data_IF_933202235083
#
_entry.id   IF_933202235083
#
_cell.length_a   1.000
_cell.length_b   1.000
_cell.length_c   1.000
_cell.angle_alpha   90.00
_cell.angle_beta   90.00
_cell.angle_gamma   90.00
#
_symmetry.space_group_name_H-M   'P 1'
#
loop_
_entity.id
_entity.type
_entity.pdbx_description
1 polymer ?
#
# COMPACT_ATOMS: atom_id res chain seq x y z
N UNK A 1 8.58 22.33 -9.25
CA UNK A 1 8.96 21.01 -9.07
C UNK A 1 8.79 19.98 -10.55
N UNK A 2 9.54 19.29 -11.28
CA UNK A 2 9.34 18.29 -12.41
C UNK A 2 7.77 17.55 -12.82
N UNK A 3 7.67 17.53 -13.38
CA UNK A 3 6.87 16.88 -14.64
C UNK A 3 6.59 15.45 -13.67
N UNK A 4 7.79 14.64 -13.28
CA UNK A 4 7.70 13.82 -12.97
C UNK A 4 6.84 12.78 -11.42
N UNK A 5 6.96 14.45 -10.43
CA UNK A 5 6.59 14.01 -9.33
C UNK A 5 4.92 14.31 -8.98
N UNK A 6 4.43 14.76 -10.30
CA UNK A 6 2.46 15.20 -10.41
C UNK A 6 1.98 13.73 -10.71
N UNK A 7 2.66 13.11 -11.71
CA UNK A 7 2.17 12.42 -12.26
C UNK A 7 2.90 10.91 -11.87
N UNK A 8 2.15 10.20 -10.61
CA UNK A 8 2.40 8.67 -10.05
C UNK A 8 1.37 7.56 -10.03
N UNK A 9 1.09 7.31 -11.75
CA UNK A 9 -0.31 6.12 -11.68
C UNK A 9 1.31 4.98 -11.99
N UNK A 10 2.55 5.56 -12.73
CA UNK A 10 3.13 4.24 -13.02
C UNK A 10 3.52 3.61 -11.94
N UNK A 11 4.10 4.57 -10.32
CA UNK A 11 4.55 4.14 -9.30
C UNK A 11 3.13 3.02 -8.81
N UNK A 12 2.21 3.48 -8.95
CA UNK A 12 0.55 2.40 -8.39
C UNK A 12 0.73 1.29 -9.22
N UNK A 13 1.13 1.24 -10.86
CA UNK A 13 1.17 0.15 -12.03
C UNK A 13 2.95 -0.74 -11.05
N UNK A 14 3.99 0.14 -10.76
CA UNK A 14 5.13 -0.59 -10.23
C UNK A 14 4.48 -1.26 -9.31
N UNK A 15 3.93 -0.85 -8.47
CA UNK A 15 3.54 -1.73 -6.72
C UNK A 15 2.66 -3.21 -6.96
N UNK A 16 1.65 -2.70 -7.98
CA UNK A 16 0.45 -3.60 -8.61
C UNK A 16 1.60 -5.04 -9.57
N UNK A 17 2.18 -4.84 -9.98
CA UNK A 17 3.17 -5.48 -10.57
C UNK A 17 3.94 -6.19 -9.65
N UNK A 18 4.77 -5.83 -8.64
CA UNK A 18 5.55 -5.71 -7.45
C UNK A 18 4.45 -7.09 -6.63
N UNK A 19 3.74 -7.01 -6.61
CA UNK A 19 2.31 -7.07 -5.69
C UNK A 19 2.00 -8.84 -6.69
N UNK A 20 1.64 -8.83 -7.88
CA UNK A 20 1.62 -10.00 -8.79
C UNK A 20 2.76 -10.97 -8.76
N UNK A 21 4.20 -10.14 -8.68
CA UNK A 21 5.41 -11.12 -8.91
C UNK A 21 5.64 -11.96 -7.58
N UNK A 22 5.25 -11.08 -6.25
CA UNK A 22 5.49 -11.61 -5.61
C UNK A 22 4.75 -12.94 -5.05
N UNK A 23 3.39 -12.44 -5.59
CA UNK A 23 2.13 -13.65 -5.69
C UNK A 23 2.80 -15.26 -6.00
N UNK A 24 3.59 -14.83 -7.43
CA UNK A 24 4.03 -15.92 -8.43
C UNK A 24 5.45 -16.63 -7.72
N UNK A 25 5.92 -15.45 -6.87
CA UNK A 25 7.10 -16.69 -5.79
C UNK A 25 6.74 -17.17 -5.37
N UNK A 26 5.29 -16.84 -4.32
CA UNK A 26 4.69 -17.44 -3.25
C UNK A 26 3.84 -18.69 -3.97
N UNK A 27 4.28 -19.14 -5.25
CA UNK A 27 3.56 -19.93 -5.98
C UNK A 27 1.71 -19.82 -5.73
N UNK A 28 1.40 -18.74 -5.76
CA UNK A 28 0.16 -18.69 -6.19
C UNK A 28 -0.57 -18.83 -7.52
N UNK A 29 -1.37 -19.46 -7.50
CA UNK A 29 -2.09 -19.26 -9.15
C UNK A 29 -2.80 -18.06 -9.49
N UNK A 30 -1.61 -17.16 -10.40
CA UNK A 30 -2.19 -16.17 -10.91
C UNK A 30 -3.38 -16.28 -12.23
N UNK A 31 -4.43 -15.56 -12.03
CA UNK A 31 -5.64 -15.62 -13.01
C UNK A 31 -4.97 -14.00 -13.34
N UNK A 32 -6.21 -14.19 -15.15
CA UNK A 32 -5.92 -11.89 -15.31
C UNK A 32 -6.72 -11.58 -14.26
N UNK A 33 -7.97 -12.49 -13.45
CA UNK A 33 -8.54 -11.49 -13.00
C UNK A 33 -8.06 -11.09 -11.36
N UNK A 34 -7.11 -11.67 -11.28
CA UNK A 34 -6.20 -11.26 -9.84
C UNK A 34 -5.04 -10.59 -10.68
N UNK A 35 -4.31 -10.61 -11.44
CA UNK A 35 -3.88 -9.33 -11.79
C UNK A 35 -4.37 -7.80 -12.06
N UNK A 36 -5.61 -8.01 -12.68
CA UNK A 36 -6.16 -7.04 -12.87
C UNK A 36 -6.41 -6.55 -11.41
N UNK A 37 -7.19 -7.07 -10.33
CA UNK A 37 -7.59 -6.81 -8.92
C UNK A 37 -6.02 -6.03 -8.42
N UNK A 38 -4.71 -6.42 -8.60
CA UNK A 38 -3.37 -6.22 -7.92
C UNK A 38 -3.29 -4.81 -8.36
N UNK A 39 -3.45 -4.79 -9.25
CA UNK A 39 -2.98 -3.65 -10.30
C UNK A 39 -4.43 -2.86 -9.93
N UNK A 40 -5.65 -2.81 -9.64
CA UNK A 40 -6.51 -1.81 -9.21
C UNK A 40 -6.54 -1.42 -7.96
N UNK A 41 -6.40 -2.58 -7.08
CA UNK A 41 -5.77 -2.45 -5.20
C UNK A 41 -4.90 -1.35 -5.41
N UNK A 42 -3.89 -1.53 -5.77
CA UNK A 42 -2.35 -0.63 -5.81
C UNK A 42 -2.62 0.86 -6.22
N UNK A 43 -3.65 1.05 -7.25
CA UNK A 43 -3.98 2.39 -8.13
C UNK A 43 -4.94 3.14 -6.87
N UNK A 44 -5.63 2.31 -5.99
CA UNK A 44 -6.61 2.64 -5.17
C UNK A 44 -6.06 3.38 -4.06
N UNK A 45 -5.15 2.74 -3.57
CA UNK A 45 -4.26 3.07 -2.46
C UNK A 45 -3.43 4.36 -2.62
N UNK A 46 -2.13 4.13 -3.43
CA UNK A 46 -1.24 5.35 -4.06
C UNK A 46 -2.26 6.00 -4.98
N UNK A 47 -3.01 6.22 -5.48
CA UNK A 47 -4.18 6.65 -6.08
C UNK A 47 -4.36 8.10 -5.25
N UNK A 48 -5.12 7.61 -4.14
CA UNK A 48 -5.98 8.28 -2.70
C UNK A 48 -5.02 9.20 -2.18
N UNK A 49 -3.96 8.19 -1.84
CA UNK A 49 -2.54 8.90 -0.50
C UNK A 49 -2.00 10.00 -1.48
N UNK A 50 -1.55 9.96 -2.90
CA UNK A 50 -1.55 10.83 -3.69
C UNK A 50 -2.38 12.01 -3.83
N UNK A 51 -3.46 11.77 -4.73
CA UNK A 51 -4.62 13.10 -4.55
C UNK A 51 -4.56 13.28 -2.91
N UNK A 52 -4.87 13.17 -1.95
CA UNK A 52 -4.79 13.82 -0.35
C UNK A 52 -3.43 14.27 0.06
N UNK A 53 -2.02 13.83 -0.46
CA UNK A 53 -1.10 15.17 -0.68
C UNK A 53 -1.19 15.46 -1.33
N UNK A 54 -1.44 15.78 -2.69
CA UNK A 54 -1.49 16.95 -3.68
C UNK A 54 -2.73 18.26 -2.58
N UNK A 55 -3.77 17.47 -2.13
CA UNK A 55 -4.22 18.46 -1.88
C UNK A 55 -3.97 19.39 -0.44
N UNK A 56 -3.19 18.50 0.09
CA UNK A 56 -2.83 19.51 1.40
C UNK A 56 -1.37 20.18 0.78
N UNK A 57 -0.97 20.33 -0.13
CA UNK A 57 0.17 20.99 -1.05
C UNK A 57 -0.69 22.10 -1.81
N UNK A 58 0.21 23.37 -1.20
CA UNK A 58 -0.52 24.50 -1.99
C UNK A 58 -0.52 24.46 -3.80
N UNK A 59 0.23 23.19 -4.38
CA UNK A 59 0.09 22.77 -5.34
C UNK A 59 -0.67 22.50 -5.97
N UNK A 60 -2.14 22.25 -5.51
CA UNK A 60 -3.22 21.42 -5.79
C UNK A 60 -3.99 22.34 -6.74
N UNK A 61 -3.96 21.32 -8.24
CA UNK A 61 -5.01 21.97 -9.35
C UNK A 61 -5.98 21.59 -9.52
N UNK A 62 -7.08 22.07 -8.67
CA UNK A 62 -8.63 21.86 -9.12
C UNK A 62 -9.18 21.33 -10.63
N UNK A 63 -8.20 22.08 -11.50
CA UNK A 63 -8.64 21.47 -12.81
C UNK A 63 -7.72 19.86 -13.61
N UNK A 64 -7.32 19.62 -12.52
CA UNK A 64 -6.60 17.95 -12.61
C UNK A 64 -7.89 17.31 -11.76
N UNK A 65 -8.69 16.59 -12.29
CA UNK A 65 -9.36 15.55 -11.90
C UNK A 65 -8.79 14.09 -11.66
N UNK A 66 -7.88 14.02 -12.61
CA UNK A 66 -7.54 12.62 -12.93
C UNK A 66 -7.25 12.02 -12.08
N UNK A 67 -6.23 12.40 -10.49
CA UNK A 67 -5.92 11.11 -9.80
C UNK A 67 -7.51 11.17 -8.80
N UNK A 68 -8.64 11.84 -9.08
CA UNK A 68 -9.47 11.45 -8.37
C UNK A 68 -10.61 10.16 -9.03
N UNK A 69 -10.37 10.97 -10.41
CA UNK A 69 -11.29 9.97 -11.64
C UNK A 69 -10.70 8.66 -11.50
N UNK A 70 -9.19 8.46 -11.41
CA UNK A 70 -8.88 7.03 -11.59
C UNK A 70 -8.90 6.41 -10.39
N UNK A 71 -8.89 6.73 -9.82
CA UNK A 71 -8.63 6.03 -7.86
C UNK A 71 -10.33 5.31 -7.71
N UNK A 72 -11.36 6.81 -8.54
CA UNK A 72 -12.49 6.12 -8.35
C UNK A 72 -12.90 4.84 -9.31
N UNK A 73 -12.34 5.11 -10.45
CA UNK A 73 -12.42 4.24 -11.71
C UNK A 73 -11.63 2.97 -10.78
N UNK A 74 -10.57 2.83 -10.43
CA UNK A 74 -10.02 1.77 -9.68
C UNK A 74 -10.88 0.77 -8.51
N UNK A 75 -11.39 1.86 -7.58
CA UNK A 75 -12.28 1.44 -6.86
C UNK A 75 -13.59 0.63 -6.96
N UNK A 76 -14.25 0.81 -8.26
CA UNK A 76 -15.36 0.62 -8.70
C UNK A 76 -14.75 -0.70 -9.33
N UNK A 77 -13.81 -0.75 -9.99
CA UNK A 77 -13.10 -1.79 -11.07
C UNK A 77 -12.67 -3.04 -9.94
N UNK A 78 -12.00 -2.95 -8.64
CA UNK A 78 -11.57 -3.70 -7.36
C UNK A 78 -12.88 -4.33 -6.66
N UNK A 79 -13.79 -3.49 -6.79
CA UNK A 79 -15.34 -3.82 -6.25
C UNK A 79 -15.76 -4.86 -6.83
N UNK A 80 -15.92 -4.71 -8.29
CA UNK A 80 -16.53 -5.65 -9.05
C UNK A 80 -15.41 -7.08 -9.72
N UNK A 81 -14.07 -6.78 -9.11
CA UNK A 81 -13.27 -8.14 -9.12
C UNK A 81 -13.22 -9.27 -7.66
N UNK A 82 -13.51 -8.08 -6.96
CA UNK A 82 -13.63 -8.76 -5.80
C UNK A 82 -15.23 -9.69 -5.46
N UNK A 83 -16.38 -9.39 -5.85
CA UNK A 83 -17.87 -9.58 -5.62
C UNK A 83 -17.51 -11.23 -6.63
N UNK A 84 -16.54 -11.87 -7.25
CA UNK A 84 -16.42 -12.14 -7.93
C UNK A 84 -15.76 -13.40 -7.55
N UNK A 85 -15.14 -13.00 -6.46
CA UNK A 85 -14.08 -13.47 -6.07
C UNK A 85 -14.05 -14.57 -4.36
N UNK A 86 -15.19 -14.69 -4.46
CA UNK A 86 -15.70 -15.55 -2.84
C UNK A 86 -15.31 -15.22 -1.79
N UNK A 87 -14.72 -14.16 -1.58
CA UNK A 87 -13.56 -12.86 -0.85
C UNK A 87 -14.58 -11.92 -0.32
N UNK A 88 -15.48 -12.20 0.19
CA UNK A 88 -16.77 -11.32 0.47
C UNK A 88 -16.20 -10.12 1.67
N UNK A 89 -15.89 -10.71 2.50
CA UNK A 89 -15.59 -10.71 4.27
C UNK A 89 -14.10 -9.59 3.86
N UNK A 90 -13.35 -10.07 3.31
CA UNK A 90 -11.67 -9.60 2.83
C UNK A 90 -11.57 -8.16 2.32
N UNK A 91 -12.83 -8.13 1.29
CA UNK A 91 -12.62 -6.75 0.80
C UNK A 91 -12.74 -5.67 1.49
N UNK A 92 -14.41 -5.47 2.39
CA UNK A 92 -14.45 -4.84 3.11
C UNK A 92 -13.37 -4.29 3.90
N UNK A 93 -13.07 -5.08 4.55
CA UNK A 93 -12.08 -4.88 5.91
C UNK A 93 -10.78 -3.85 5.15
N UNK A 94 -10.15 -5.00 3.82
CA UNK A 94 -9.22 -4.04 3.47
C UNK A 94 -9.49 -2.52 3.07
N UNK A 95 -10.70 -2.25 2.28
CA UNK A 95 -11.00 -1.05 2.08
C UNK A 95 -10.97 -0.17 3.23
N UNK A 96 -11.60 -0.74 4.34
CA UNK A 96 -12.03 0.48 5.67
C UNK A 96 -10.18 0.54 5.99
N UNK A 97 -9.48 -0.26 6.00
CA UNK A 97 -8.47 -0.12 6.40
C UNK A 97 -7.35 0.65 5.58
N UNK A 98 -7.25 0.54 4.09
CA UNK A 98 -7.29 1.30 3.31
C UNK A 98 -7.41 2.96 3.56
N UNK A 99 -8.86 3.25 3.45
CA UNK A 99 -9.44 4.56 3.72
C UNK A 99 -8.93 5.44 5.49
N UNK A 100 -8.80 4.41 6.39
CA UNK A 100 -8.08 4.81 7.69
C UNK A 100 -7.18 5.17 7.75
N UNK A 101 -5.76 4.34 6.55
CA UNK A 101 -4.66 4.35 6.63
C UNK A 101 -4.36 6.31 6.84
N UNK A 102 -5.03 7.01 5.63
CA UNK A 102 -3.83 8.27 5.70
C UNK A 102 -4.14 8.92 7.02
N UNK A 103 -5.65 9.02 7.65
CA UNK A 103 -5.71 9.44 8.75
C UNK A 103 -5.08 9.07 10.02
N UNK A 104 -5.14 7.91 9.93
CA UNK A 104 -4.05 7.18 11.39
C UNK A 104 -2.52 7.41 10.92
N UNK A 105 -2.24 7.95 9.67
CA UNK A 105 -0.74 7.84 9.57
C UNK A 105 -0.14 8.47 10.38
N UNK A 106 -0.46 9.45 10.87
CA UNK A 106 0.88 10.94 11.83
C UNK A 106 0.69 10.02 13.57
N UNK A 107 -0.05 8.98 13.46
CA UNK A 107 -0.84 8.30 15.32
C UNK A 107 -0.23 7.07 14.97
N UNK A 108 0.05 6.43 13.79
CA UNK A 108 0.66 5.01 13.62
C UNK A 108 2.55 5.06 14.08
N UNK A 109 3.15 6.59 14.00
CA UNK A 109 4.35 6.32 14.13
C UNK A 109 5.45 5.22 14.13
N UNK A 110 5.94 5.23 14.53
CA UNK A 110 6.92 3.74 14.62
C UNK A 110 6.13 2.46 14.39
N UNK A 111 4.82 2.21 14.32
CA UNK A 111 4.01 1.09 14.32
C UNK A 111 4.27 1.42 12.53
N UNK A 112 3.71 2.25 12.03
CA UNK A 112 3.60 2.70 10.63
C UNK A 112 4.45 1.15 9.92
N UNK A 113 5.50 1.04 9.63
CA UNK A 113 6.14 -0.56 8.95
C UNK A 113 5.39 -1.37 9.42
N UNK A 114 4.97 -1.99 9.83
CA UNK A 114 4.32 -3.05 11.08
C UNK A 114 2.99 -3.08 10.20
N UNK A 115 2.11 -2.16 9.83
CA UNK A 115 0.85 -1.75 9.25
C UNK A 115 1.10 -1.88 8.06
N UNK A 116 1.89 -1.41 7.36
CA UNK A 116 2.33 -1.59 6.15
C UNK A 116 2.17 -3.03 5.80
N UNK A 117 3.22 -3.00 6.48
CA UNK A 117 3.60 -4.98 6.09
C UNK A 117 2.27 -5.59 6.54
N UNK A 118 1.39 -5.93 7.28
CA UNK A 118 0.35 -6.09 7.79
C UNK A 118 -0.74 -6.43 6.58
N UNK A 119 -0.58 -4.97 5.81
CA UNK A 119 -1.76 -4.86 4.68
C UNK A 119 -1.74 -5.67 3.54
N UNK A 120 0.10 -5.45 3.37
CA UNK A 120 0.42 -6.09 2.07
C UNK A 120 0.51 -7.50 2.00
N UNK A 121 0.84 -7.98 3.37
CA UNK A 121 0.89 -9.54 3.44
C UNK A 121 -0.44 -10.01 3.53
N UNK A 122 -1.38 -9.49 3.83
CA UNK A 122 -2.97 -9.68 3.81
C UNK A 122 -3.15 -9.71 2.30
N UNK A 123 -2.77 -8.54 1.42
CA UNK A 123 -3.12 -8.32 -0.09
C UNK A 123 -2.31 -9.72 -1.10
N UNK A 124 -1.43 -10.45 -0.62
CA UNK A 124 -0.39 -11.41 -0.91
C UNK A 124 -0.99 -12.73 -0.97
N UNK A 125 -1.35 -12.95 0.41
CA UNK A 125 -1.76 -14.13 1.29
C UNK A 125 -2.99 -14.60 0.85
N UNK A 126 -3.93 -13.57 1.26
CA UNK A 126 -5.36 -13.95 1.37
C UNK A 126 -6.53 -13.44 0.02
N UNK A 127 -5.70 -12.88 -0.96
CA UNK A 127 -6.14 -12.62 -1.67
C UNK A 127 -6.68 -13.81 -3.11
N UNK A 128 -5.47 -14.20 -3.33
CA UNK A 128 -5.41 -15.58 -4.25
C UNK A 128 -5.39 -16.94 -3.63
N UNK A 129 -5.77 -16.74 -2.43
CA UNK A 129 -5.83 -18.16 -1.56
C UNK A 129 -7.42 -18.37 -1.63
N UNK A 130 -7.90 -19.83 -1.71
CA UNK A 130 -8.87 -19.99 -0.79
C UNK A 130 -8.58 -20.89 0.40
N UNK A 131 -7.14 -21.00 0.49
CA UNK A 131 -7.21 -21.82 2.18
C UNK A 131 -7.48 -21.35 3.04
N UNK A 132 -7.46 -21.98 4.74
CA UNK A 132 -7.75 -21.65 5.39
C UNK A 132 -6.63 -20.73 5.74
N UNK A 133 -7.17 -19.33 6.64
CA UNK A 133 -6.49 -18.00 7.12
C UNK A 133 -5.24 -18.91 8.22
N UNK A 134 -5.62 -20.00 8.56
CA UNK A 134 -4.08 -20.65 9.51
C UNK A 134 -3.39 -21.13 8.66
N UNK A 135 -3.24 -22.00 7.89
CA UNK A 135 -2.68 -22.53 6.80
C UNK A 135 -1.12 -21.48 6.28
N UNK A 136 -1.90 -20.30 5.89
CA UNK A 136 -1.15 -19.48 5.38
C UNK A 136 -0.74 -18.83 6.29
N UNK A 137 -0.53 -18.80 7.82
CA UNK A 137 0.16 -17.70 8.26
C UNK A 137 1.84 -17.43 8.64
N UNK A 138 2.54 -18.90 8.39
CA UNK A 138 3.65 -18.74 7.95
C UNK A 138 4.14 -17.90 6.89
N UNK A 139 3.38 -18.24 5.73
CA UNK A 139 3.29 -16.95 4.35
C UNK A 139 3.05 -15.71 5.01
N UNK A 140 2.14 -15.62 5.15
CA UNK A 140 1.83 -14.04 5.81
C UNK A 140 2.50 -13.38 6.85
N UNK A 141 3.00 -14.14 7.67
CA UNK A 141 4.25 -13.69 8.94
C UNK A 141 5.83 -13.26 8.11
N UNK A 142 5.71 -13.76 6.97
CA UNK A 142 7.36 -13.68 6.02
C UNK A 142 7.11 -12.64 5.16
N UNK A 143 5.78 -12.40 4.48
CA UNK A 143 5.55 -11.05 4.12
C UNK A 143 5.17 -9.54 4.62
N UNK A 144 5.02 -10.46 5.89
CA UNK A 144 4.75 -9.03 6.86
C UNK A 144 5.95 -8.64 7.02
N UNK A 145 7.21 -9.33 7.34
CA UNK A 145 8.41 -9.00 7.81
C UNK A 145 8.89 -7.92 6.70
N UNK A 146 8.50 -8.42 5.08
CA UNK A 146 9.43 -8.39 4.10
C UNK A 146 8.71 -6.62 4.10
N UNK A 147 7.98 -6.61 3.63
CA UNK A 147 7.01 -5.56 3.21
C UNK A 147 7.07 -4.26 4.59
N UNK A 148 7.42 -4.50 5.88
CA UNK A 148 7.75 -3.84 7.16
C UNK A 148 9.10 -3.32 6.94
N UNK A 149 9.85 -3.93 6.35
CA UNK A 149 11.35 -3.76 6.53
C UNK A 149 11.66 -2.73 4.85
N UNK A 150 10.51 -3.23 4.27
CA UNK A 150 10.78 -1.95 3.01
C UNK A 150 10.42 -0.55 3.00
N UNK A 151 9.10 -0.83 4.12
CA UNK A 151 8.85 0.52 4.58
C UNK A 151 9.42 1.06 5.06
N UNK A 152 10.16 0.46 6.02
CA UNK A 152 11.05 1.41 6.98
C UNK A 152 12.43 1.57 6.12
N UNK A 153 12.74 1.24 5.40
CA UNK A 153 13.65 1.71 4.32
C UNK A 153 13.32 3.08 3.61
N UNK A 154 12.12 2.98 3.70
CA UNK A 154 11.01 3.92 2.63
C UNK A 154 10.98 5.41 3.49
N UNK A 155 10.84 5.09 4.67
CA UNK A 155 10.76 6.29 6.14
C UNK A 155 12.69 7.12 5.92
N UNK A 156 13.07 6.11 6.06
CA UNK A 156 14.40 6.72 6.03
C UNK A 156 14.92 7.66 4.89
N UNK A 157 14.14 7.51 3.59
CA UNK A 157 14.24 7.96 2.82
C UNK A 157 13.48 9.71 3.07
N UNK A 158 12.71 9.70 3.43
CA UNK A 158 10.94 10.63 3.95
C UNK A 158 11.95 11.21 5.29
N UNK A 159 12.43 10.67 5.90
CA UNK A 159 12.90 11.14 7.21
C UNK A 159 13.00 12.34 7.68
N UNK A 160 13.65 13.22 6.81
CA UNK A 160 13.83 15.29 7.22
C UNK A 160 12.13 15.80 7.25
N UNK A 161 11.51 15.38 6.29
CA UNK A 161 9.79 15.26 5.95
C UNK A 161 9.36 15.09 7.18
N UNK A 162 9.41 14.01 7.34
CA UNK A 162 8.56 13.41 8.55
C UNK A 162 8.67 14.16 9.65
N UNK A 163 10.31 14.59 10.36
CA UNK A 163 10.46 15.55 11.26
C UNK A 163 10.19 16.57 11.45
N UNK A 164 9.75 17.13 10.07
CA UNK A 164 8.84 18.81 10.13
C UNK A 164 7.71 18.84 9.78
N UNK A 165 7.00 17.18 9.52
CA UNK A 165 5.33 17.29 10.09
C UNK A 165 5.35 16.68 11.16
N UNK A 166 5.99 16.58 12.34
CA UNK A 166 6.51 15.73 13.33
C UNK A 166 5.19 14.08 13.70
N UNK A 167 5.36 13.98 12.35
CA UNK A 167 5.48 12.42 12.64
C UNK A 167 6.62 11.82 12.74
N UNK A 168 6.08 10.54 13.71
CA UNK A 168 7.02 10.26 14.40
C UNK A 168 7.62 8.43 14.58
N UNK A 169 8.49 8.48 12.98
CA UNK A 169 8.68 7.27 11.97
C UNK A 169 10.10 7.19 12.85
N UNK A 170 10.13 5.03 13.25
CA UNK A 170 11.69 4.74 13.34
C UNK A 170 12.96 5.57 13.37
N UNK A 171 12.99 5.80 11.85
CA UNK A 171 14.16 6.82 11.72
C UNK A 171 13.89 8.30 11.83
N UNK A 172 13.32 8.49 12.58
CA UNK A 172 13.19 10.06 13.19
C UNK A 172 13.00 10.07 14.44
N UNK A 173 12.80 8.97 15.16
CA UNK A 173 13.20 8.97 16.62
C UNK A 173 14.21 8.06 17.27
N UNK A 174 14.67 7.42 16.35
CA UNK A 174 16.07 6.48 16.71
C UNK A 174 17.05 6.72 15.59
N UNK A 175 17.05 7.35 14.61
CA UNK A 175 18.07 7.89 13.51
C UNK A 175 17.70 6.64 12.34
N UNK A 176 18.42 7.31 11.56
CA UNK A 176 18.69 6.42 10.50
C UNK A 176 19.02 5.23 9.98
N UNK A 177 20.28 5.19 10.83
CA UNK A 177 20.87 4.08 10.84
C UNK A 177 20.51 2.93 12.18
N UNK A 178 19.63 3.56 12.86
CA UNK A 178 18.96 2.33 13.42
C UNK A 178 17.90 1.66 12.93
N UNK A 179 16.80 2.42 11.93
CA UNK A 179 15.86 2.02 11.08
C UNK A 179 16.82 1.44 10.42
N UNK A 180 17.96 1.21 9.65
CA UNK A 180 18.47 0.21 8.50
C UNK A 180 18.74 -1.06 9.19
N UNK A 181 19.41 -0.84 10.39
CA UNK A 181 19.37 -2.60 11.59
C UNK A 181 18.30 -2.72 11.32
N UNK A 182 16.79 -2.33 11.90
CA UNK A 182 15.99 -2.48 11.84
C UNK A 182 14.94 -3.87 10.83
N UNK A 183 15.44 -3.23 9.58
CA UNK A 183 15.43 -3.66 8.37
C UNK A 183 15.86 -4.95 7.74
N UNK A 184 16.63 -4.35 7.99
CA UNK A 184 17.87 -5.79 7.89
C UNK A 184 17.76 -6.89 8.41
#
# INVERSE_FOLDING_TARGET
MGWANKVRPILAADVGVSLIFTQALAKHALTPELCLLDLAISHCVYGRDRFLDLRGENDFDPATPWPAATTTFAWVLSSILLTNADQELFVPILSVLVLLYKESKPSLGVFKPIFIGFLWSAAITFLPNDAPPLDSLPEFVEFAALYASASNIADIKDYKDDARNNITTIPVIFGCSSAYAASX
#
